data_IF_914262223635
#
_entry.id   IF_914262223635
#
_cell.length_a   1.000
_cell.length_b   1.000
_cell.length_c   1.000
_cell.angle_alpha   90.00
_cell.angle_beta   90.00
_cell.angle_gamma   90.00
#
_symmetry.space_group_name_H-M   'P 1'
#
loop_
_entity.id
_entity.type
_entity.pdbx_description
1 polymer ?
#
# COMPACT_ATOMS: atom_id res chain seq x y z
N UNK A 1 26.78 17.67 -25.89
CA UNK A 1 26.80 17.95 -24.21
C UNK A 1 25.49 17.35 -23.48
N UNK A 2 25.73 16.74 -22.38
CA UNK A 2 24.88 15.57 -21.54
C UNK A 2 24.62 16.97 -20.99
N UNK A 3 23.24 17.07 -21.12
CA UNK A 3 21.99 17.54 -19.61
C UNK A 3 21.12 16.63 -19.23
N UNK A 4 21.22 15.52 -18.67
CA UNK A 4 20.75 15.06 -17.72
C UNK A 4 20.18 15.43 -16.80
N UNK A 5 18.67 15.86 -17.10
CA UNK A 5 17.62 16.67 -16.31
C UNK A 5 17.05 15.46 -15.06
N UNK A 6 17.67 15.76 -13.99
CA UNK A 6 17.42 14.72 -12.37
C UNK A 6 15.65 15.03 -12.52
N UNK A 7 14.86 14.17 -12.38
CA UNK A 7 13.76 14.26 -11.84
C UNK A 7 14.22 14.07 -10.02
N UNK A 8 13.83 15.28 -9.86
CA UNK A 8 13.69 15.38 -8.48
C UNK A 8 13.51 14.09 -7.20
N UNK A 9 13.87 13.00 -6.62
CA UNK A 9 14.06 12.36 -6.01
C UNK A 9 12.28 12.35 -5.75
N UNK A 10 11.47 10.83 -5.79
CA UNK A 10 10.14 10.25 -5.29
C UNK A 10 10.61 10.24 -3.86
N UNK A 11 9.98 10.79 -3.30
CA UNK A 11 10.10 11.15 -1.65
C UNK A 11 9.90 9.41 -1.17
N UNK A 12 11.02 8.74 -0.22
CA UNK A 12 11.80 7.39 -0.37
C UNK A 12 10.42 6.87 -0.08
N UNK A 13 10.29 5.61 -0.22
CA UNK A 13 9.27 4.65 0.29
C UNK A 13 9.34 4.56 1.23
N UNK A 14 8.41 4.64 2.42
CA UNK A 14 8.88 4.27 4.02
C UNK A 14 8.93 3.00 4.14
N UNK A 15 10.30 2.75 4.98
CA UNK A 15 10.37 1.49 5.10
C UNK A 15 10.02 1.64 6.87
N UNK A 16 8.62 0.17 6.98
CA UNK A 16 7.70 -0.19 7.75
C UNK A 16 8.13 -1.81 8.80
N UNK A 17 9.07 -1.27 9.58
CA UNK A 17 9.11 -2.98 10.35
C UNK A 17 7.59 -2.49 11.57
N UNK A 18 7.08 -3.81 11.22
CA UNK A 18 5.24 -3.98 11.95
C UNK A 18 6.07 -4.94 13.48
N UNK A 19 5.24 -4.80 13.80
CA UNK A 19 5.90 -5.22 15.32
C UNK A 19 4.47 -6.42 15.39
N UNK A 20 5.06 -7.53 16.12
CA UNK A 20 3.88 -8.95 16.66
C UNK A 20 2.86 -8.22 16.84
N UNK A 21 2.33 -7.05 17.67
CA UNK A 21 0.90 -6.84 18.14
C UNK A 21 0.15 -6.46 17.09
N UNK A 22 0.72 -5.45 16.03
CA UNK A 22 0.51 -5.37 14.67
C UNK A 22 -0.16 -6.58 13.55
N UNK A 23 0.88 -7.40 13.26
CA UNK A 23 0.78 -7.95 12.62
C UNK A 23 -0.10 -9.48 12.90
N UNK A 24 -0.03 -9.57 14.41
CA UNK A 24 -1.59 -10.49 14.81
C UNK A 24 -2.73 -10.31 14.47
N UNK A 25 -3.04 -8.95 14.30
CA UNK A 25 -3.97 -8.42 13.60
C UNK A 25 -4.24 -8.37 12.13
N UNK A 26 -5.70 -9.81 11.94
CA UNK A 26 -5.50 -10.07 10.33
C UNK A 26 -5.87 -9.13 9.34
N UNK A 27 -6.55 -8.02 9.45
CA UNK A 27 -7.06 -6.76 9.31
C UNK A 27 -5.95 -5.63 8.78
N UNK A 28 -5.03 -5.40 9.62
CA UNK A 28 -3.79 -4.84 9.82
C UNK A 28 -2.69 -5.28 8.99
N UNK A 29 -2.81 -6.59 9.09
CA UNK A 29 -1.32 -6.98 8.18
C UNK A 29 -2.32 -7.01 6.86
N UNK A 30 -3.12 -7.39 6.58
CA UNK A 30 -3.89 -7.55 5.16
C UNK A 30 -3.69 -5.61 4.83
N UNK A 31 -3.84 -5.23 5.35
CA UNK A 31 -3.60 -3.64 4.74
C UNK A 31 -2.24 -3.04 4.47
N UNK A 32 -1.53 -3.36 5.53
CA UNK A 32 -0.12 -3.15 5.39
C UNK A 32 0.88 -4.02 3.97
N UNK A 33 0.59 -4.98 4.16
CA UNK A 33 0.67 -5.89 2.79
C UNK A 33 0.29 -5.77 1.36
N UNK A 34 -1.08 -4.84 1.11
CA UNK A 34 -1.55 -4.21 0.33
C UNK A 34 -0.85 -2.90 -0.03
N UNK A 35 -0.45 -2.30 0.95
CA UNK A 35 0.48 -1.03 1.05
C UNK A 35 1.82 -1.35 0.06
N UNK A 36 2.38 -2.27 0.31
CA UNK A 36 3.61 -3.07 -0.15
C UNK A 36 3.50 -3.13 -1.53
N UNK A 37 2.27 -4.35 -1.91
CA UNK A 37 2.00 -4.68 -3.16
C UNK A 37 1.32 -3.21 -4.22
N UNK A 38 1.35 -1.95 -3.73
CA UNK A 38 1.26 -1.02 -3.90
C UNK A 38 2.29 0.15 -4.55
N UNK A 39 2.95 -0.51 -3.46
CA UNK A 39 4.50 0.43 -3.34
C UNK A 39 4.14 1.75 -2.97
N UNK A 40 3.63 1.69 -1.66
CA UNK A 40 3.32 2.84 -0.89
C UNK A 40 4.15 3.15 0.09
N UNK A 41 4.76 1.65 0.96
CA UNK A 41 5.43 1.70 2.00
C UNK A 41 5.96 0.40 1.86
N UNK A 42 7.28 -0.17 2.10
CA UNK A 42 7.76 -1.59 2.42
C UNK A 42 8.13 -1.91 3.53
N UNK A 43 6.97 -3.01 3.68
CA UNK A 43 7.00 -3.49 4.58
C UNK A 43 7.83 -4.54 5.30
N UNK A 44 8.38 -4.79 6.63
CA UNK A 44 8.92 -5.33 6.82
C UNK A 44 8.99 -5.82 8.45
N UNK A 45 9.31 -7.32 8.70
CA UNK A 45 9.62 -7.81 10.05
C UNK A 45 10.66 -8.95 10.17
N UNK A 46 10.97 -8.93 10.89
CA UNK A 46 12.32 -10.48 11.24
C UNK A 46 11.54 -11.65 11.32
N UNK A 47 12.41 -13.01 11.32
CA UNK A 47 11.99 -14.61 11.69
C UNK A 47 11.39 -14.20 13.47
N UNK A 48 12.03 -13.79 14.12
CA UNK A 48 11.89 -13.47 15.86
C UNK A 48 10.08 -12.84 16.21
N UNK A 49 9.96 -11.96 15.22
CA UNK A 49 8.79 -11.37 15.40
C UNK A 49 7.76 -11.89 15.31
N UNK A 50 7.53 -12.99 13.90
CA UNK A 50 6.96 -13.97 12.78
C UNK A 50 6.75 -14.77 14.32
N UNK A 51 7.59 -15.52 14.59
CA UNK A 51 7.73 -16.39 15.48
C UNK A 51 6.39 -16.31 16.69
N UNK A 52 6.71 -14.83 17.25
CA UNK A 52 5.48 -14.18 18.75
C UNK A 52 4.58 -14.24 17.83
N UNK A 53 4.21 -13.84 16.86
CA UNK A 53 2.87 -13.95 15.83
C UNK A 53 2.02 -15.07 16.13
N UNK A 54 3.20 -16.32 15.53
CA UNK A 54 2.82 -17.62 15.95
C UNK A 54 2.16 -18.37 17.39
N UNK A 55 3.16 -18.04 18.09
CA UNK A 55 3.07 -18.09 19.67
C UNK A 55 1.94 -17.91 19.92
N UNK A 56 1.52 -16.70 19.96
CA UNK A 56 0.38 -15.85 20.08
C UNK A 56 -1.03 -16.84 19.99
N UNK A 57 -1.25 -16.13 18.37
CA UNK A 57 -2.17 -17.40 17.54
C UNK A 57 -2.26 -18.94 18.33
N UNK A 58 -1.47 -19.64 18.27
CA UNK A 58 -1.12 -21.39 18.84
C UNK A 58 -2.03 -20.70 20.43
N UNK A 59 -1.16 -20.17 21.42
CA UNK A 59 -1.77 -19.60 22.39
C UNK A 59 -3.71 -18.99 22.65
N UNK A 60 -3.76 -18.88 21.88
CA UNK A 60 -4.95 -18.04 21.31
C UNK A 60 -5.86 -19.24 21.19
N UNK A 61 -5.72 -19.95 20.06
CA UNK A 61 -6.09 -21.43 19.72
C UNK A 61 -6.70 -22.30 20.75
N UNK A 62 -5.89 -22.60 21.61
CA UNK A 62 -5.75 -23.36 22.81
C UNK A 62 -6.64 -22.96 24.16
N UNK A 63 -6.43 -21.38 23.94
CA UNK A 63 -7.23 -20.89 25.11
C UNK A 63 -8.88 -20.74 24.31
N UNK A 64 -9.16 -20.56 23.34
CA UNK A 64 -10.54 -20.59 22.57
C UNK A 64 -11.11 -21.32 22.05
N UNK A 65 -10.39 -22.37 22.13
CA UNK A 65 -10.87 -23.55 21.63
C UNK A 65 -11.97 -24.44 22.34
N UNK A 66 -13.31 -24.45 21.83
CA UNK A 66 -14.17 -24.94 22.55
C UNK A 66 -14.73 -26.46 22.04
N UNK A 67 -14.18 -26.66 20.90
CA UNK A 67 -14.22 -28.39 20.17
C UNK A 67 -12.90 -29.15 19.92
N UNK A 68 -12.24 -29.46 20.78
CA UNK A 68 -10.75 -30.36 21.10
C UNK A 68 -10.63 -31.25 19.09
N UNK A 69 -11.95 -31.48 18.83
CA UNK A 69 -11.31 -32.02 17.44
C UNK A 69 -10.68 -30.97 16.44
N UNK A 70 -11.28 -29.62 16.62
CA UNK A 70 -10.78 -28.13 15.88
C UNK A 70 -9.14 -28.16 15.61
N UNK A 71 -8.72 -28.57 17.02
CA UNK A 71 -7.25 -27.65 17.68
C UNK A 71 -6.27 -28.30 16.65
N UNK A 72 -6.12 -28.97 16.38
CA UNK A 72 -5.37 -29.65 15.36
C UNK A 72 -4.95 -28.66 14.31
N UNK A 73 -5.78 -28.47 13.42
CA UNK A 73 -6.52 -27.43 12.42
C UNK A 73 -5.98 -26.45 12.98
N UNK A 74 -6.33 -25.36 13.83
CA UNK A 74 -6.06 -23.97 14.53
C UNK A 74 -4.66 -23.96 14.69
N UNK A 75 -4.46 -24.79 15.22
CA UNK A 75 -2.39 -25.10 15.45
C UNK A 75 -1.76 -24.86 13.79
N UNK A 76 -2.06 -25.94 13.17
CA UNK A 76 -1.57 -26.27 11.82
C UNK A 76 -1.48 -24.76 10.72
N UNK A 77 -2.92 -24.25 10.78
CA UNK A 77 -3.21 -22.65 10.32
C UNK A 77 -2.15 -21.48 10.85
N UNK A 78 -1.88 -21.76 12.18
CA UNK A 78 -0.85 -21.10 12.50
C UNK A 78 0.42 -20.85 12.61
N UNK A 79 0.77 -22.34 12.01
CA UNK A 79 2.11 -23.09 11.31
C UNK A 79 2.64 -22.31 10.43
N UNK A 80 1.60 -22.74 9.46
CA UNK A 80 1.28 -22.35 8.07
C UNK A 80 1.44 -20.87 7.67
N UNK A 81 1.20 -19.68 8.73
CA UNK A 81 1.32 -18.34 8.61
C UNK A 81 2.82 -18.15 8.18
N UNK A 82 4.29 -18.88 8.86
CA UNK A 82 5.30 -18.66 8.34
C UNK A 82 5.76 -19.02 7.23
N UNK A 83 4.97 -20.39 6.69
CA UNK A 83 5.67 -20.57 5.16
C UNK A 83 4.93 -20.11 3.90
N UNK A 84 3.40 -19.07 4.77
CA UNK A 84 2.88 -18.40 3.27
C UNK A 84 4.05 -16.82 3.64
N UNK A 85 4.32 -16.47 4.71
CA UNK A 85 5.00 -15.27 4.89
C UNK A 85 6.29 -15.22 4.12
N UNK A 86 6.97 -16.85 3.86
CA UNK A 86 8.11 -17.12 3.45
C UNK A 86 8.20 -16.93 1.96
N UNK A 87 7.17 -17.38 1.53
CA UNK A 87 6.80 -17.80 0.18
C UNK A 87 6.34 -16.63 -0.33
N UNK A 88 5.47 -15.75 0.07
CA UNK A 88 4.39 -14.64 -0.48
C UNK A 88 5.30 -13.23 -0.65
N UNK A 89 5.75 -13.32 0.56
CA UNK A 89 6.93 -11.65 1.19
C UNK A 89 7.94 -11.82 1.38
N UNK A 90 8.97 -12.48 0.37
CA UNK A 90 10.38 -12.64 0.97
C UNK A 90 11.26 -11.49 1.13
N UNK A 91 10.47 -10.68 0.20
CA UNK A 91 11.30 -9.33 0.40
C UNK A 91 10.81 -8.40 1.93
N UNK A 92 9.62 -9.31 2.33
CA UNK A 92 9.34 -8.34 4.08
C UNK A 92 10.80 -8.96 4.91
N UNK A 93 11.00 -10.44 4.86
CA UNK A 93 12.25 -10.50 5.67
C UNK A 93 13.61 -9.99 6.26
N UNK A 94 13.99 -9.44 7.18
CA UNK A 94 15.01 -9.31 7.83
C UNK A 94 15.62 -9.58 8.89
N UNK A 95 16.72 -10.28 8.98
CA UNK A 95 17.63 -10.10 10.05
C UNK A 95 18.40 -9.55 11.13
N UNK A 96 18.22 -9.37 12.15
CA UNK A 96 19.06 -8.33 12.57
C UNK A 96 20.38 -9.50 13.49
N UNK A 97 21.92 -8.21 12.97
CA UNK A 97 22.95 -8.97 12.99
C UNK A 97 23.17 -8.48 14.69
N UNK A 98 24.50 -8.87 15.30
CA UNK A 98 24.92 -8.21 16.51
C UNK A 98 24.83 -6.50 16.53
N UNK A 99 25.79 -6.27 15.36
CA UNK A 99 26.06 -4.60 14.94
C UNK A 99 24.86 -3.98 15.16
N UNK A 100 23.29 -4.61 14.98
CA UNK A 100 22.34 -3.92 15.03
C UNK A 100 21.64 -3.93 16.53
N UNK A 101 22.25 -4.74 17.32
CA UNK A 101 21.64 -4.84 18.63
C UNK A 101 22.83 -3.52 19.62
N UNK A 102 24.29 -3.46 19.14
CA UNK A 102 25.02 -2.96 19.99
C UNK A 102 24.64 -1.41 19.81
N UNK A 103 24.08 -1.16 18.66
CA UNK A 103 23.85 0.18 18.31
C UNK A 103 23.17 1.00 19.51
N UNK A 104 22.50 0.13 20.29
CA UNK A 104 21.93 0.78 21.49
C UNK A 104 21.14 -0.02 22.54
N UNK A 105 22.77 -0.96 23.02
CA UNK A 105 23.11 -2.26 23.74
C UNK A 105 23.06 -1.80 25.07
N UNK A 106 23.46 -0.20 25.07
CA UNK A 106 23.83 0.42 26.63
C UNK A 106 22.62 0.90 27.35
N UNK A 107 21.14 1.06 26.27
CA UNK A 107 19.78 1.80 26.54
C UNK A 107 19.26 0.90 27.53
N UNK A 108 18.35 1.61 28.20
CA UNK A 108 17.46 0.24 29.14
C UNK A 108 16.24 0.78 28.36
N UNK A 109 15.69 -1.04 28.50
CA UNK A 109 13.93 -0.88 27.54
C UNK A 109 13.34 -1.54 28.87
N UNK A 110 12.10 -1.45 28.96
CA UNK A 110 11.02 -1.63 30.05
C UNK A 110 10.94 -3.36 29.48
N UNK A 111 11.01 -4.19 28.45
CA UNK A 111 10.97 -5.60 28.42
C UNK A 111 12.53 -5.38 27.56
N UNK A 112 13.28 -6.64 28.12
CA UNK A 112 14.54 -7.20 27.21
C UNK A 112 14.09 -7.82 25.86
N UNK A 113 12.75 -8.43 26.10
CA UNK A 113 12.47 -9.33 25.03
C UNK A 113 12.30 -8.22 23.79
N UNK A 114 11.92 -7.17 23.74
CA UNK A 114 11.52 -5.87 22.83
C UNK A 114 13.05 -5.39 22.02
N UNK A 115 14.31 -5.75 22.33
CA UNK A 115 15.27 -5.14 22.17
C UNK A 115 15.51 -6.07 20.63
N UNK A 116 14.52 -7.48 20.25
CA UNK A 116 14.94 -7.99 18.96
C UNK A 116 13.97 -6.83 17.64
N UNK A 117 12.92 -6.54 18.55
CA UNK A 117 11.92 -5.71 17.49
C UNK A 117 12.75 -4.49 16.89
N UNK A 118 13.56 -3.65 18.24
CA UNK A 118 14.28 -2.55 17.87
C UNK A 118 15.44 -2.70 17.11
N UNK A 119 16.22 -4.06 16.96
CA UNK A 119 17.21 -4.52 16.16
C UNK A 119 16.83 -4.67 14.71
N UNK A 120 15.74 -5.60 14.62
CA UNK A 120 15.29 -5.31 13.04
C UNK A 120 14.63 -4.23 12.51
N UNK A 121 14.23 -3.26 13.41
CA UNK A 121 14.04 -2.16 12.63
C UNK A 121 15.06 -1.26 12.20
N UNK A 122 16.67 -1.47 12.73
CA UNK A 122 17.88 -0.83 12.53
C UNK A 122 17.81 -1.63 11.79
N UNK A 123 18.12 -2.80 11.08
CA UNK A 123 18.55 -3.99 10.19
C UNK A 123 17.89 -3.10 8.90
N UNK A 124 16.85 -3.19 9.08
CA UNK A 124 15.69 -2.84 8.20
C UNK A 124 16.06 -1.18 7.34
N UNK A 125 16.42 -0.59 7.97
CA UNK A 125 16.54 0.84 7.93
C UNK A 125 15.60 1.32 8.14
N UNK A 126 14.80 1.06 9.09
CA UNK A 126 13.26 1.29 9.37
C UNK A 126 12.98 2.85 9.28
N UNK A 127 11.82 3.91 8.60
CA UNK A 127 11.88 5.07 8.62
C UNK A 127 10.66 5.02 10.12
N UNK A 128 10.06 4.26 10.04
CA UNK A 128 8.82 3.75 11.06
C UNK A 128 8.71 2.17 12.02
N UNK A 129 8.99 2.08 12.90
CA UNK A 129 8.35 1.05 13.87
C UNK A 129 7.33 0.95 14.35
N UNK A 130 6.10 0.81 13.55
CA UNK A 130 4.86 0.14 13.72
C UNK A 130 4.21 -0.66 15.00
N UNK A 131 3.48 0.21 16.04
CA UNK A 131 3.51 -0.88 16.97
C UNK A 131 1.89 -0.17 17.88
N UNK A 132 1.22 -1.17 18.75
CA UNK A 132 0.51 -0.65 19.69
C UNK A 132 0.86 -0.14 20.88
N UNK A 133 1.87 -1.02 21.22
CA UNK A 133 2.51 -1.13 22.62
C UNK A 133 3.21 0.03 22.62
N UNK A 134 3.14 1.21 22.18
CA UNK A 134 4.39 2.41 22.22
C UNK A 134 4.88 2.52 23.75
N UNK A 135 4.56 2.32 25.14
CA UNK A 135 5.48 2.44 26.03
C UNK A 135 6.94 1.62 26.26
N UNK A 136 6.54 0.43 25.26
CA UNK A 136 7.74 -0.71 25.30
C UNK A 136 9.10 -0.05 24.50
N UNK A 137 9.15 0.92 23.54
CA UNK A 137 9.50 1.68 22.72
C UNK A 137 10.22 2.87 23.42
N UNK A 138 10.62 3.29 24.60
CA UNK A 138 11.27 4.77 24.88
C UNK A 138 11.93 5.24 23.87
N UNK A 139 11.74 6.69 24.00
CA UNK A 139 12.28 7.80 23.41
C UNK A 139 13.40 8.00 22.90
N UNK A 140 14.12 7.98 24.37
CA UNK A 140 15.88 7.89 24.05
C UNK A 140 16.51 6.68 23.50
N UNK A 141 15.95 5.07 23.40
CA UNK A 141 16.36 4.33 22.29
C UNK A 141 15.78 4.76 20.86
N UNK A 142 14.65 5.18 20.67
CA UNK A 142 14.30 5.32 19.37
C UNK A 142 15.16 6.73 18.57
N UNK A 143 15.04 7.36 19.03
CA UNK A 143 15.93 8.77 18.97
C UNK A 143 17.60 8.27 18.80
N UNK A 144 18.00 7.51 19.64
CA UNK A 144 19.37 7.08 19.29
C UNK A 144 19.36 6.15 17.93
N UNK A 145 18.80 5.15 17.44
CA UNK A 145 18.69 4.56 15.95
C UNK A 145 18.21 5.04 15.15
N UNK A 146 17.62 6.36 15.28
CA UNK A 146 17.02 7.78 14.69
C UNK A 146 15.42 6.89 13.53
N UNK A 147 14.43 6.32 14.34
CA UNK A 147 13.81 5.30 14.08
C UNK A 147 12.34 5.76 14.98
N UNK A 148 10.83 6.31 13.62
CA UNK A 148 9.97 7.08 14.44
C UNK A 148 9.06 5.91 14.75
N UNK A 149 8.55 5.65 15.92
CA UNK A 149 7.70 4.97 15.95
C UNK A 149 5.98 5.39 16.25
N UNK A 150 5.22 4.52 15.69
CA UNK A 150 4.23 5.19 15.14
C UNK A 150 2.61 3.60 15.21
N UNK A 151 1.88 3.99 15.66
CA UNK A 151 0.70 3.35 15.80
C UNK A 151 -0.20 3.59 14.58
N UNK A 152 -0.71 1.77 14.17
CA UNK A 152 -1.11 1.43 13.10
C UNK A 152 -2.27 1.94 12.54
N UNK A 153 -3.03 3.12 13.24
CA UNK A 153 -4.29 3.94 12.85
C UNK A 153 -3.79 5.12 12.31
N UNK A 154 -2.62 5.74 13.25
CA UNK A 154 -2.15 6.83 12.55
C UNK A 154 -1.49 6.95 11.38
N UNK A 155 -0.62 5.46 11.15
CA UNK A 155 0.36 5.49 10.06
C UNK A 155 -0.37 4.99 8.81
N UNK A 156 -1.79 4.54 8.57
CA UNK A 156 -2.57 3.54 7.84
C UNK A 156 -3.35 5.14 7.34
N UNK A 157 -3.96 5.60 8.61
CA UNK A 157 -4.78 7.19 8.61
C UNK A 157 -3.58 8.02 7.37
N UNK A 158 -2.57 7.91 7.64
CA UNK A 158 -1.41 8.93 6.82
C UNK A 158 -1.36 8.69 5.30
N UNK A 159 -0.98 7.01 5.33
CA UNK A 159 -1.23 6.66 4.04
C UNK A 159 -2.88 7.05 3.18
N UNK A 160 -3.50 6.74 3.89
CA UNK A 160 -5.05 7.33 3.44
C UNK A 160 -4.96 8.34 2.86
N UNK A 161 -4.76 9.28 3.97
CA UNK A 161 -4.63 11.14 3.27
C UNK A 161 -3.74 11.56 2.40
N UNK A 162 -2.45 10.51 2.18
CA UNK A 162 -1.62 11.01 0.81
C UNK A 162 -1.76 10.16 -0.18
N UNK A 163 -2.28 9.04 -0.18
CA UNK A 163 -2.38 8.30 -0.86
C UNK A 163 -3.64 7.13 -1.06
N UNK A 164 -4.71 8.13 -1.21
CA UNK A 164 -5.94 7.59 -1.10
C UNK A 164 -6.21 6.68 -2.20
N UNK A 165 -5.75 6.91 -3.52
CA UNK A 165 -5.98 5.55 -4.58
C UNK A 165 -5.46 4.27 -3.88
N UNK A 166 -4.19 4.44 -3.38
CA UNK A 166 -3.45 2.74 -3.33
C UNK A 166 -4.06 2.58 -2.00
N UNK A 167 -5.20 3.82 -0.92
CA UNK A 167 -5.46 3.17 0.28
C UNK A 167 -6.73 2.48 -0.16
N UNK A 168 -7.74 2.86 -1.65
CA UNK A 168 -8.93 2.39 -1.85
C UNK A 168 -8.57 0.89 -2.40
N UNK A 169 -7.47 1.09 -3.27
CA UNK A 169 -6.86 0.01 -4.03
C UNK A 169 -7.05 -1.59 -2.91
N UNK A 170 -6.11 -1.25 -1.93
CA UNK A 170 -5.37 -2.12 -0.72
C UNK A 170 -6.93 -2.52 -0.43
N UNK A 171 -8.15 -1.43 0.12
CA UNK A 171 -9.05 -2.05 0.60
C UNK A 171 -9.81 -2.79 0.12
N UNK A 172 -9.80 -2.71 -1.46
CA UNK A 172 -10.60 -3.89 -2.51
C UNK A 172 -10.08 -4.70 -2.56
N UNK A 173 -8.79 -4.86 -2.53
CA UNK A 173 -8.35 -6.30 -2.68
C UNK A 173 -8.56 -7.27 -1.55
N UNK A 174 -8.78 -6.66 0.07
CA UNK A 174 -9.19 -7.17 1.24
C UNK A 174 -10.34 -7.54 1.14
N UNK A 175 -11.23 -6.85 0.86
CA UNK A 175 -12.73 -7.32 0.16
C UNK A 175 -12.61 -8.04 -0.49
N UNK A 176 -12.07 -8.39 -1.62
CA UNK A 176 -12.02 -9.42 -2.98
C UNK A 176 -11.64 -10.61 -2.28
N UNK A 177 -10.57 -10.54 -1.57
CA UNK A 177 -10.26 -11.65 -0.32
C UNK A 177 -10.68 -12.18 0.40
N UNK A 178 -11.20 -11.58 1.15
CA UNK A 178 -12.06 -12.26 2.12
C UNK A 178 -13.76 -12.88 1.97
N UNK A 179 -14.00 -14.34 1.69
CA UNK A 179 -15.66 -13.98 1.12
C UNK A 179 -16.39 -14.07 2.15
N UNK A 180 -17.03 -13.19 1.44
CA UNK A 180 -18.83 -12.74 2.43
C UNK A 180 -18.60 -10.99 3.04
N UNK A 181 -17.30 -10.61 2.68
CA UNK A 181 -16.88 -9.40 3.68
C UNK A 181 -17.16 -8.43 2.81
N UNK A 182 -18.09 -7.31 3.52
CA UNK A 182 -18.41 -6.07 2.72
C UNK A 182 -17.45 -4.86 2.67
N UNK A 183 -17.38 -3.82 2.07
CA UNK A 183 -17.27 -2.57 2.45
C UNK A 183 -17.27 -2.21 4.00
N UNK A 184 -18.47 -2.25 4.62
CA UNK A 184 -18.80 -1.95 5.94
C UNK A 184 -18.35 -3.14 7.06
N UNK A 185 -18.24 -3.77 6.37
CA UNK A 185 -17.90 -5.19 7.18
C UNK A 185 -16.46 -5.32 7.45
N UNK A 186 -15.52 -4.57 6.35
CA UNK A 186 -14.35 -4.53 6.58
C UNK A 186 -13.53 -2.80 7.28
N UNK A 187 -14.64 -1.99 7.40
CA UNK A 187 -14.29 -0.39 8.21
C UNK A 187 -14.62 -1.22 9.10
N UNK A 188 -15.76 -1.73 9.69
CA UNK A 188 -16.02 -2.88 11.34
C UNK A 188 -14.95 -3.34 11.87
N UNK A 189 -14.07 -4.40 11.08
CA UNK A 189 -13.00 -4.58 11.44
C UNK A 189 -12.06 -3.67 11.74
N UNK A 190 -11.92 -2.89 10.89
CA UNK A 190 -10.96 -1.42 10.99
C UNK A 190 -10.89 -0.85 12.58
N UNK A 191 -12.24 -0.65 13.09
CA UNK A 191 -12.28 0.14 14.02
C UNK A 191 -12.46 -0.83 15.41
N UNK A 192 -12.51 -2.03 15.48
CA UNK A 192 -12.05 -3.35 16.32
C UNK A 192 -10.55 -3.59 16.32
N UNK A 193 -10.37 -3.47 15.65
CA UNK A 193 -8.26 -3.71 15.32
C UNK A 193 -7.79 -2.12 16.03
N UNK A 194 -8.52 -1.10 16.81
CA UNK A 194 -8.26 -0.29 17.26
C UNK A 194 -7.84 0.68 16.26
N UNK A 195 -8.15 1.28 14.58
CA UNK A 195 -7.84 1.52 13.61
C UNK A 195 -8.85 2.88 13.43
N UNK A 196 -9.57 3.37 13.93
CA UNK A 196 -10.99 4.21 13.53
C UNK A 196 -10.68 5.29 13.10
N UNK A 197 -9.29 6.12 12.90
CA UNK A 197 -9.16 6.92 11.92
C UNK A 197 -9.18 7.20 10.70
N UNK A 198 -8.48 5.83 10.53
CA UNK A 198 -8.16 4.88 9.31
C UNK A 198 -9.94 4.47 8.72
N UNK A 199 -10.32 3.56 9.66
CA UNK A 199 -12.20 3.76 8.64
C UNK A 199 -12.73 4.53 8.43
N UNK A 200 -12.63 5.59 9.28
CA UNK A 200 -13.59 7.00 9.23
C UNK A 200 -12.86 8.06 7.49
N UNK A 201 -11.91 7.79 7.32
CA UNK A 201 -11.10 8.48 6.22
C UNK A 201 -11.27 7.50 4.92
N UNK A 202 -11.19 6.32 5.20
CA UNK A 202 -11.43 4.99 4.25
C UNK A 202 -13.11 5.20 3.95
N UNK A 203 -13.82 5.18 4.60
CA UNK A 203 -15.34 5.85 4.76
C UNK A 203 -15.55 6.84 3.73
N UNK A 204 -15.12 7.78 4.53
CA UNK A 204 -15.69 9.39 3.49
C UNK A 204 -15.25 9.10 2.30
N UNK A 205 -13.79 8.61 1.71
CA UNK A 205 -13.36 8.76 0.69
C UNK A 205 -14.51 7.86 -0.35
N UNK A 206 -14.96 6.38 -0.22
CA UNK A 206 -15.41 5.44 -0.30
C UNK A 206 -17.09 6.21 -1.11
N UNK A 207 -17.38 6.53 0.07
CA UNK A 207 -18.73 7.47 0.32
C UNK A 207 -18.71 8.71 -1.03
N UNK A 208 -17.60 9.13 -1.28
CA UNK A 208 -17.41 10.37 -2.05
C UNK A 208 -16.97 9.31 -3.79
N UNK A 209 -17.34 8.19 -3.92
CA UNK A 209 -16.40 7.66 -5.44
C UNK A 209 -18.02 7.03 -5.77
N UNK A 210 -18.88 6.97 -4.93
CA UNK A 210 -20.80 6.61 -5.78
C UNK A 210 -20.51 5.12 -4.98
N UNK A 211 -21.94 4.09 -5.41
CA UNK A 211 -22.07 3.06 -4.72
C UNK A 211 -21.14 1.68 -5.11
N UNK A 212 -20.82 1.49 -3.82
CA UNK A 212 -19.59 0.41 -3.41
C UNK A 212 -19.66 -1.04 -3.87
N UNK A 213 -20.18 -1.54 -4.67
CA UNK A 213 -20.72 -3.05 -5.15
C UNK A 213 -20.45 -3.65 -6.69
N UNK A 214 -19.85 -2.50 -7.52
CA UNK A 214 -19.25 -2.78 -8.90
C UNK A 214 -17.81 -2.05 -9.01
N UNK A 215 -17.81 -3.40 -9.76
CA UNK A 215 -15.97 -3.38 -10.02
C UNK A 215 -15.77 -2.41 -10.87
N UNK A 216 -16.71 -1.64 -12.04
CA UNK A 216 -16.69 -0.34 -12.98
C UNK A 216 -16.42 0.62 -12.68
N UNK A 217 -17.03 0.95 -11.38
CA UNK A 217 -17.25 2.29 -10.80
C UNK A 217 -15.68 2.75 -10.27
N UNK A 218 -14.97 2.11 -9.84
CA UNK A 218 -13.44 2.22 -9.92
C UNK A 218 -12.33 3.00 -11.03
N UNK A 219 -12.23 2.81 -12.15
CA UNK A 219 -11.96 3.34 -13.21
C UNK A 219 -12.52 4.58 -13.44
N UNK A 220 -13.92 4.80 -13.41
CA UNK A 220 -14.16 6.66 -13.68
C UNK A 220 -14.34 7.28 -12.28
N UNK A 221 -13.62 6.68 -10.87
CA UNK A 221 -13.29 7.36 -10.16
C UNK A 221 -11.72 7.67 -10.08
N UNK A 222 -10.85 6.28 -10.56
CA UNK A 222 -9.40 6.93 -10.99
C UNK A 222 -9.29 8.13 -11.79
N UNK A 223 -10.26 8.08 -12.72
CA UNK A 223 -10.01 8.68 -13.64
C UNK A 223 -10.21 10.26 -13.15
N UNK A 224 -11.43 10.65 -12.40
CA UNK A 224 -11.62 11.77 -11.39
C UNK A 224 -10.93 12.38 -10.62
N UNK A 225 -10.28 11.38 -9.71
CA UNK A 225 -9.69 11.49 -8.81
C UNK A 225 -7.90 11.79 -9.15
N UNK A 226 -7.30 11.28 -10.48
CA UNK A 226 -6.25 11.80 -11.29
C UNK A 226 -6.53 13.07 -11.64
N UNK A 227 -7.45 13.33 -12.30
CA UNK A 227 -7.84 14.71 -12.78
C UNK A 227 -7.98 15.91 -11.75
N UNK A 228 -8.35 15.12 -10.84
CA UNK A 228 -8.44 16.25 -9.76
C UNK A 228 -7.18 16.64 -9.15
N UNK A 229 -6.18 15.48 -9.18
CA UNK A 229 -4.82 15.46 -8.85
C UNK A 229 -3.66 16.21 -9.98
N UNK A 230 -4.37 16.32 -11.07
CA UNK A 230 -3.66 16.69 -12.41
C UNK A 230 -3.93 18.49 -12.01
N UNK A 231 -5.01 19.17 -11.81
CA UNK A 231 -6.24 19.72 -11.83
C UNK A 231 -5.17 20.95 -10.59
N UNK A 232 -4.92 19.89 -9.35
CA UNK A 232 -4.11 20.51 -8.27
C UNK A 232 -2.78 21.12 -8.54
N UNK A 233 -2.45 19.85 -9.57
CA UNK A 233 -0.62 20.39 -9.86
C UNK A 233 -0.58 21.47 -10.77
N UNK A 234 -1.67 21.46 -11.75
CA UNK A 234 -1.27 22.56 -12.81
C UNK A 234 -2.41 23.91 -12.08
N UNK A 235 -2.75 24.04 -10.71
CA UNK A 235 -3.19 25.18 -10.11
C UNK A 235 -1.95 25.91 -9.22
N UNK A 236 -0.91 25.01 -9.29
CA UNK A 236 0.59 25.54 -8.68
C UNK A 236 1.71 25.83 -9.73
N UNK A 237 0.81 25.78 -10.83
CA UNK A 237 1.87 26.22 -12.02
C UNK A 237 1.67 28.08 -12.07
N UNK A 238 2.60 29.02 -11.90
CA UNK A 238 2.58 30.50 -12.02
C UNK A 238 1.80 30.79 -13.22
N UNK A 239 1.08 31.79 -13.68
CA UNK A 239 0.58 32.50 -14.52
C UNK A 239 1.47 32.89 -15.59
N UNK A 240 2.01 31.92 -16.63
CA UNK A 240 2.71 32.67 -17.56
C UNK A 240 3.30 31.36 -18.09
N UNK A 241 2.18 30.77 -18.76
CA UNK A 241 2.16 29.68 -20.25
C UNK A 241 0.81 29.66 -20.90
N UNK A 242 -0.35 30.93 -20.45
CA UNK A 242 -1.28 31.02 -21.09
C UNK A 242 -0.66 31.08 -22.79
N UNK A 243 -0.60 30.30 -23.77
CA UNK A 243 -0.12 31.19 -25.25
C UNK A 243 -1.78 31.83 -25.35
N UNK A 244 -1.87 32.55 -26.20
CA UNK A 244 -2.97 32.94 -27.07
C UNK A 244 -3.65 31.54 -28.47
N UNK A 245 -5.03 31.39 -28.26
CA UNK A 245 -5.06 30.50 -29.16
C UNK A 245 -4.89 30.99 -30.49
N UNK A 246 -4.81 30.38 -31.80
CA UNK A 246 -4.81 31.09 -32.95
C UNK A 246 -6.18 31.17 -33.77
N UNK A 247 -6.52 32.95 -33.63
CA UNK A 247 -7.05 33.20 -34.69
C UNK A 247 -6.71 33.79 -35.74
N UNK A 248 -6.57 33.06 -36.76
CA UNK A 248 -6.86 34.10 -38.55
C UNK A 248 -5.44 34.50 -38.53
N UNK A 249 -5.16 33.22 -39.57
CA UNK A 249 -4.36 33.93 -40.75
C UNK A 249 -5.32 33.40 -42.36
N UNK A 250 -5.43 34.43 -43.14
CA UNK A 250 -6.50 33.92 -43.85
C UNK A 250 -5.77 33.95 -45.47
N UNK A 251 -5.55 32.88 -46.15
CA UNK A 251 -5.78 32.71 -47.61
C UNK A 251 -6.47 32.21 -48.06
N UNK A 252 -6.73 33.00 -49.07
CA UNK A 252 -7.69 32.88 -50.41
C UNK A 252 -7.95 31.67 -51.31
N UNK A 253 -9.09 30.80 -51.52
CA UNK A 253 -8.80 29.97 -52.82
C UNK A 253 -8.19 30.38 -54.37
N UNK A 254 -8.07 28.70 -54.96
CA UNK A 254 -7.47 28.48 -56.33
C UNK A 254 -8.37 27.58 -56.82
N UNK A 255 -9.25 27.95 -57.42
CA UNK A 255 -10.31 27.18 -58.47
C UNK A 255 -9.70 26.80 -59.11
N UNK A 256 -10.12 25.46 -59.78
CA UNK A 256 -10.38 24.35 -61.25
C UNK A 256 -10.07 23.94 -61.45
N UNK A 257 -10.94 22.68 -62.26
CA UNK A 257 -11.51 21.62 -63.37
C UNK A 257 -10.80 20.04 -62.85
N UNK A 258 -11.92 19.50 -63.03
CA UNK A 258 -12.87 18.86 -63.37
C UNK A 258 -12.19 17.70 -65.04
N UNK A 259 -12.65 16.42 -64.12
CA UNK A 259 -13.26 15.02 -64.99
C UNK A 259 -12.77 14.42 -65.73
N UNK A 260 -12.28 13.26 -65.83
CA UNK A 260 -12.57 12.06 -67.04
C UNK A 260 -12.68 10.95 -66.33
N UNK A 261 -14.15 9.99 -65.99
CA UNK A 261 -14.82 9.35 -66.96
C UNK A 261 -13.90 8.12 -66.89
N UNK A 262 -14.78 6.81 -66.72
CA UNK A 262 -14.78 5.46 -67.02
C UNK A 262 -14.41 4.92 -68.23
N UNK A 263 -13.43 4.01 -69.00
CA UNK A 263 -13.45 2.80 -69.63
C UNK A 263 -12.25 1.75 -69.37
N UNK A 264 -12.20 0.90 -69.12
CA UNK A 264 -13.06 -0.07 -70.04
C UNK A 264 -13.16 -1.64 -69.37
N UNK A 265 -14.03 -2.21 -69.44
CA UNK A 265 -14.04 -4.00 -68.77
C UNK A 265 -13.06 -4.66 -70.12
N UNK A 266 -13.12 -6.14 -70.00
CA UNK A 266 -12.50 -7.01 -70.93
C UNK A 266 -11.09 -7.20 -71.21
N UNK A 267 -10.65 -8.30 -70.39
CA UNK A 267 -10.23 -9.61 -70.94
C UNK A 267 -9.36 -10.16 -69.55
N UNK A 268 -10.02 -11.43 -68.85
CA UNK A 268 -10.39 -12.49 -70.26
C UNK A 268 -9.27 -13.52 -69.87
N UNK A 269 -10.00 -15.03 -69.16
CA UNK A 269 -9.63 -16.04 -69.41
C UNK A 269 -8.35 -16.68 -69.39
N UNK A 270 -8.06 -17.66 -68.63
CA UNK A 270 -7.85 -18.79 -68.52
C UNK A 270 -6.38 -19.58 -68.80
N UNK A 271 -6.30 -20.39 -67.69
CA UNK A 271 -4.92 -21.55 -67.80
C UNK A 271 -4.12 -22.41 -66.38
N UNK A 272 -4.70 -23.00 -65.91
CA UNK A 272 -3.91 -24.26 -65.25
C UNK A 272 -3.78 -24.12 -63.71
#
# INVERSE_FOLDING_TARGET
MDQSSQSGPKPPRSVVLLDANVLYSRVLSDYFVQLQATNVAAVKWSSQILDEVVRNKKKTATMRCHDPAELPSLLATAEDLRNHARTNYPESFVEPSEEDYARFADLYMPDPDDRHVVAAAVAARATYLCTSNTPDFPDPVMERVGIERIKPDALLHEHASRSPLAMVQAHQKVVGWTRGTTHRGLLERLRRAQAPATAETLERILKSLGNLDSRDDLARVYASALAERHRAQIGLLPPTSRRPGPEQLRVRPATGFRDRQRLDQQRGVGGR
#
